data_IF_232010719369
#
_entry.id   IF_232010719369
#
_cell.length_a   1.000
_cell.length_b   1.000
_cell.length_c   1.000
_cell.angle_alpha   90.00
_cell.angle_beta   90.00
_cell.angle_gamma   90.00
#
_symmetry.space_group_name_H-M   'P 1'
#
loop_
_entity.id
_entity.type
_entity.pdbx_description
1 polymer ?
#
# COMPACT_ATOMS: atom_id res chain seq x y z
N UNK A 1 8.47 1.57 -11.87
CA UNK A 1 7.65 0.99 -10.90
C UNK A 1 6.15 2.51 -11.08
N UNK A 2 5.10 1.70 -11.22
CA UNK A 2 3.77 2.92 -11.34
C UNK A 2 3.13 3.35 -9.70
N UNK A 3 3.08 4.28 -9.44
CA UNK A 3 2.82 4.96 -8.04
C UNK A 3 1.09 4.13 -7.82
N UNK A 4 0.79 3.89 -6.38
CA UNK A 4 -0.11 3.07 -6.39
C UNK A 4 -1.20 4.11 -6.54
N UNK A 5 -1.41 5.69 -6.10
CA UNK A 5 -2.44 6.43 -6.59
C UNK A 5 -2.67 6.67 -8.46
N UNK A 6 -1.68 6.08 -9.34
CA UNK A 6 -1.93 5.70 -10.50
C UNK A 6 -2.47 5.02 -10.87
N UNK A 7 -2.61 3.73 -9.98
CA UNK A 7 -3.08 2.48 -10.91
C UNK A 7 -4.45 2.39 -10.18
N UNK A 8 -5.06 1.56 -11.32
CA UNK A 8 -6.66 1.70 -11.26
C UNK A 8 -7.45 1.53 -9.89
N UNK A 9 -8.68 1.95 -9.42
CA UNK A 9 -9.35 1.97 -8.45
C UNK A 9 -9.67 0.43 -8.07
N UNK A 10 -10.24 0.52 -9.00
CA UNK A 10 -10.30 -1.36 -8.70
C UNK A 10 -9.33 -2.46 -8.57
N UNK A 11 -7.83 -2.40 -8.76
CA UNK A 11 -6.78 -2.83 -8.54
C UNK A 11 -6.09 -2.39 -6.75
N UNK A 12 -6.34 -0.96 -6.84
CA UNK A 12 -5.81 -0.43 -5.62
C UNK A 12 -6.78 -0.83 -4.41
N UNK A 13 -8.44 -1.44 -4.44
CA UNK A 13 -9.28 -1.89 -3.98
C UNK A 13 -8.79 -3.78 -3.44
N UNK A 14 -8.06 -4.81 -4.63
CA UNK A 14 -7.55 -5.50 -4.51
C UNK A 14 -6.82 -5.71 -3.45
N UNK A 15 -5.81 -5.00 -4.12
CA UNK A 15 -4.47 -4.78 -3.34
C UNK A 15 -4.50 -4.34 -1.75
N UNK A 16 -5.48 -3.46 -1.31
CA UNK A 16 -6.12 -3.44 -0.23
C UNK A 16 -6.29 -4.05 0.99
N UNK A 17 -7.57 -4.98 0.14
CA UNK A 17 -7.88 -6.19 0.69
C UNK A 17 -6.99 -7.44 0.45
N UNK A 18 -5.88 -7.68 -0.25
CA UNK A 18 -5.09 -8.69 -0.43
C UNK A 18 -4.47 -8.30 0.69
N UNK A 19 -3.59 -7.20 1.15
CA UNK A 19 -2.91 -6.89 2.33
C UNK A 19 -3.21 -6.73 3.79
N UNK A 20 -4.73 -6.64 3.69
CA UNK A 20 -5.20 -6.30 4.57
C UNK A 20 -5.64 -8.35 5.49
N UNK A 21 -5.64 -8.98 4.58
CA UNK A 21 -5.89 -10.57 4.59
C UNK A 21 -4.20 -10.94 5.10
N UNK A 22 -3.00 -10.38 4.94
CA UNK A 22 -2.06 -10.80 5.05
C UNK A 22 -1.68 -9.63 6.61
N UNK A 23 -1.87 -8.72 6.36
CA UNK A 23 -2.00 -8.01 7.67
C UNK A 23 -2.88 -9.26 8.86
N UNK A 24 -4.13 -9.51 8.90
CA UNK A 24 -4.86 -9.92 9.57
C UNK A 24 -4.37 -11.53 10.22
N UNK A 25 -3.47 -11.40 9.53
CA UNK A 25 -2.40 -12.89 10.12
C UNK A 25 -1.15 -12.29 10.57
N UNK A 26 -0.97 -11.12 10.87
CA UNK A 26 0.34 -10.82 11.13
C UNK A 26 -0.27 -9.79 12.76
N UNK A 27 -0.55 -10.63 13.35
CA UNK A 27 -0.38 -9.61 14.90
C UNK A 27 0.47 -9.03 15.69
N UNK A 28 1.34 -7.77 14.77
CA UNK A 28 2.05 -6.71 15.17
C UNK A 28 2.36 -5.99 14.34
N UNK A 29 1.37 -4.48 14.06
CA UNK A 29 2.55 -3.68 13.65
C UNK A 29 2.30 -2.46 14.27
N UNK A 30 3.61 -1.76 15.34
CA UNK A 30 3.96 -0.52 15.52
C UNK A 30 3.59 0.51 14.49
N UNK A 31 4.36 1.94 14.73
CA UNK A 31 4.03 3.18 14.11
C UNK A 31 3.76 3.02 12.50
N UNK A 32 3.44 3.99 12.17
CA UNK A 32 2.66 4.45 10.57
C UNK A 32 3.66 4.03 9.37
N UNK A 33 4.77 4.40 9.78
CA UNK A 33 6.04 4.41 8.97
C UNK A 33 6.10 3.04 8.57
N UNK A 34 6.17 2.30 9.51
CA UNK A 34 6.80 0.42 9.16
C UNK A 34 5.12 -0.21 8.55
N UNK A 35 4.37 0.40 9.00
CA UNK A 35 2.93 -0.36 7.69
C UNK A 35 3.23 0.31 6.72
N UNK A 36 3.94 1.53 6.15
CA UNK A 36 4.04 2.19 4.77
C UNK A 36 5.07 1.45 4.47
N UNK A 37 6.88 1.13 4.81
CA UNK A 37 7.79 0.39 4.32
C UNK A 37 7.28 -1.37 3.95
N UNK A 38 6.54 -1.73 5.06
CA UNK A 38 5.80 -2.82 4.71
C UNK A 38 5.11 -3.08 3.80
N UNK A 39 3.99 -2.63 3.23
CA UNK A 39 3.39 -2.46 2.08
C UNK A 39 3.98 -1.86 0.83
N UNK A 40 4.57 -1.12 1.07
CA UNK A 40 5.61 -1.36 -0.29
C UNK A 40 6.51 -1.94 -0.65
N UNK A 41 7.26 -3.04 0.49
CA UNK A 41 7.91 -4.06 0.15
C UNK A 41 7.27 -5.28 -0.17
N UNK A 42 5.87 -5.18 -0.25
CA UNK A 42 4.72 -6.30 -0.90
C UNK A 42 4.25 -5.78 -2.00
N UNK A 43 4.66 -4.48 -2.21
CA UNK A 43 4.24 -3.99 -3.84
C UNK A 43 5.51 -4.10 -4.60
N UNK A 44 5.91 -3.57 -4.20
CA UNK A 44 7.39 -3.64 -4.96
C UNK A 44 7.53 -4.73 -5.81
N UNK A 45 7.90 -6.21 -5.59
CA UNK A 45 7.64 -7.49 -6.79
C UNK A 45 6.62 -7.18 -7.48
N UNK A 46 5.05 -6.33 -7.48
CA UNK A 46 4.25 -6.36 -8.11
C UNK A 46 4.43 -5.11 -9.40
N UNK A 47 5.33 -4.28 -8.81
CA UNK A 47 5.79 -3.27 -10.10
C UNK A 47 5.30 -1.71 -9.29
N UNK A 48 4.57 -2.13 -8.29
CA UNK A 48 4.01 -0.81 -7.85
C UNK A 48 4.76 0.08 -6.68
N UNK A 49 4.60 0.80 -6.45
CA UNK A 49 5.42 1.38 -4.82
C UNK A 49 3.92 2.86 -4.29
N UNK A 50 4.33 2.47 -3.20
CA UNK A 50 3.69 3.21 -2.41
C UNK A 50 4.29 3.87 -1.24
N UNK A 51 4.17 4.98 -0.91
CA UNK A 51 4.90 5.67 0.33
C UNK A 51 3.72 6.84 0.44
N UNK A 52 4.56 7.56 1.72
CA UNK A 52 3.74 8.72 2.49
C UNK A 52 2.83 9.44 1.56
N UNK A 53 3.67 9.96 0.55
CA UNK A 53 3.13 10.77 -0.64
C UNK A 53 1.63 10.47 -1.02
N UNK A 54 1.59 8.92 -1.35
CA UNK A 54 0.37 8.27 -1.92
C UNK A 54 -0.91 8.68 -1.06
N UNK A 55 -0.68 8.70 0.21
CA UNK A 55 -1.61 9.26 1.30
C UNK A 55 -2.13 10.54 1.29
N UNK A 56 -1.42 11.49 0.53
CA UNK A 56 -1.85 12.70 0.39
C UNK A 56 -2.68 12.40 -0.41
N UNK A 57 -4.09 13.41 -0.32
CA UNK A 57 -4.79 13.26 -1.35
C UNK A 57 -5.08 14.51 -2.10
N UNK A 58 -4.52 14.52 -3.74
CA UNK A 58 -4.01 15.43 -4.91
C UNK A 58 -5.36 17.03 -4.75
N UNK A 59 -4.63 17.68 -3.36
CA UNK A 59 -5.06 19.10 -3.58
C UNK A 59 -4.79 19.86 -4.94
N UNK A 60 -5.91 19.79 -5.76
CA UNK A 60 -6.23 20.15 -6.83
C UNK A 60 -6.57 22.07 -6.98
#
# INVERSE_FOLDING_TARGET
MTPFRDIAPAEQARLREAYADEMARQTNTCSMDEKIARFNAWLEPQGISFSEDDLRPKSR
#
